data_IF_825467326230
#
_entry.id   IF_825467326230
#
_cell.length_a   1.000
_cell.length_b   1.000
_cell.length_c   1.000
_cell.angle_alpha   90.00
_cell.angle_beta   90.00
_cell.angle_gamma   90.00
#
_symmetry.space_group_name_H-M   'P 1'
#
loop_
_entity.id
_entity.type
_entity.pdbx_description
1 polymer ?
#
# COMPACT_ATOMS: atom_id res chain seq x y z
N UNK A 1 -14.47 12.56 -20.29
CA UNK A 1 -13.73 12.59 -21.35
C UNK A 1 -13.46 11.59 -21.66
N UNK A 2 -13.44 10.84 -23.11
CA UNK A 2 -12.73 9.72 -23.58
C UNK A 2 -11.57 9.60 -23.37
N UNK A 3 -11.31 8.13 -23.27
CA UNK A 3 -9.79 7.92 -23.20
C UNK A 3 -8.73 8.27 -24.43
N UNK A 4 -9.51 8.15 -25.81
CA UNK A 4 -9.05 8.35 -26.89
C UNK A 4 -8.62 10.12 -27.23
N UNK A 5 -9.52 10.99 -26.46
CA UNK A 5 -9.83 12.66 -26.41
C UNK A 5 -8.50 12.76 -25.37
N UNK A 6 -8.52 12.22 -24.51
CA UNK A 6 -7.02 12.55 -23.29
C UNK A 6 -5.86 11.93 -24.15
N UNK A 7 -6.07 10.68 -24.50
CA UNK A 7 -4.48 10.72 -25.42
C UNK A 7 -4.36 11.70 -26.28
N UNK A 8 -5.13 12.41 -26.87
CA UNK A 8 -4.83 13.56 -27.97
C UNK A 8 -4.43 14.61 -27.15
N UNK A 9 -4.75 14.65 -25.97
CA UNK A 9 -4.42 15.99 -25.39
C UNK A 9 -3.05 15.69 -25.13
N UNK A 10 -2.96 14.77 -24.38
CA UNK A 10 -1.55 14.35 -23.62
C UNK A 10 -0.75 14.09 -24.91
N UNK A 11 -1.34 13.73 -25.83
CA UNK A 11 0.27 13.48 -26.70
C UNK A 11 0.55 15.22 -27.41
N UNK A 12 -0.95 15.55 -27.92
CA UNK A 12 -0.56 16.99 -28.73
C UNK A 12 -1.61 18.07 -28.50
N UNK A 13 -2.01 18.13 -27.23
CA UNK A 13 -3.42 18.70 -27.13
C UNK A 13 -1.85 20.39 -26.55
N UNK A 14 -2.50 21.53 -26.40
CA UNK A 14 -1.87 22.86 -26.40
C UNK A 14 -1.41 23.09 -24.88
N UNK A 15 -0.17 23.40 -24.04
CA UNK A 15 -0.12 23.54 -22.32
C UNK A 15 -1.43 23.89 -21.87
N UNK A 16 -2.65 24.56 -22.60
CA UNK A 16 -3.30 24.97 -21.92
C UNK A 16 -4.75 23.91 -22.08
N UNK A 17 -4.82 23.40 -22.72
CA UNK A 17 -5.51 22.42 -22.85
C UNK A 17 -4.93 20.62 -21.55
N UNK A 18 -3.61 20.56 -21.91
CA UNK A 18 -3.13 19.89 -20.88
C UNK A 18 -3.13 20.06 -19.48
N UNK A 19 -2.68 20.94 -19.49
CA UNK A 19 -3.17 21.88 -17.76
C UNK A 19 -4.93 21.33 -17.30
N UNK A 20 -5.64 22.01 -18.26
CA UNK A 20 -6.78 22.04 -18.15
C UNK A 20 -7.54 20.40 -18.15
N UNK A 21 -7.03 19.68 -18.44
CA UNK A 21 -6.85 18.02 -18.36
C UNK A 21 -6.43 17.30 -17.05
N UNK A 22 -5.72 18.04 -16.84
CA UNK A 22 -4.96 17.31 -15.96
C UNK A 22 -5.22 17.31 -14.60
N UNK A 23 -5.77 18.74 -14.38
CA UNK A 23 -6.92 19.33 -13.08
C UNK A 23 -7.86 18.48 -13.14
N UNK A 24 -8.62 17.84 -13.81
CA UNK A 24 -9.81 17.13 -13.96
C UNK A 24 -9.53 15.84 -14.04
N UNK A 25 -8.75 15.70 -13.83
CA UNK A 25 -8.54 13.63 -14.44
C UNK A 25 -7.49 13.02 -13.51
N UNK A 26 -7.87 11.63 -13.15
CA UNK A 26 -6.94 10.71 -11.74
C UNK A 26 -6.13 10.26 -12.62
N UNK A 27 -4.63 10.40 -11.88
CA UNK A 27 -3.69 9.74 -12.37
C UNK A 27 -3.57 8.66 -12.42
N UNK A 28 -4.69 7.46 -11.78
CA UNK A 28 -4.79 6.07 -12.58
C UNK A 28 -5.43 5.95 -13.89
N UNK A 29 -5.82 6.61 -14.19
CA UNK A 29 -6.63 7.22 -15.71
C UNK A 29 -5.68 7.72 -16.52
N UNK A 30 -4.54 8.01 -16.02
CA UNK A 30 -3.48 8.16 -17.22
C UNK A 30 -2.59 7.16 -17.17
N UNK A 31 -2.46 6.38 -15.76
CA UNK A 31 -1.57 4.94 -15.94
C UNK A 31 -2.41 4.12 -16.97
N UNK A 32 -3.03 4.15 -16.82
CA UNK A 32 -4.19 3.05 -18.14
C UNK A 32 -3.82 2.98 -19.20
N UNK A 33 -3.73 4.63 -19.57
CA UNK A 33 -3.49 4.73 -21.35
C UNK A 33 -1.97 4.62 -21.34
N UNK A 34 -0.39 4.96 -20.38
CA UNK A 34 0.76 4.85 -20.53
C UNK A 34 0.36 3.24 -20.53
N UNK A 35 0.09 2.27 -20.32
CA UNK A 35 0.51 0.84 -20.34
C UNK A 35 -0.23 0.50 -22.11
N UNK A 36 -1.19 0.67 -22.18
CA UNK A 36 -2.09 0.86 -23.54
C UNK A 36 -1.37 1.06 -24.48
N UNK A 37 -0.34 2.27 -24.67
CA UNK A 37 0.64 2.97 -25.66
C UNK A 37 2.02 3.19 -25.15
N UNK A 38 2.38 2.05 -25.10
CA UNK A 38 4.07 1.39 -24.29
C UNK A 38 4.84 2.43 -25.18
N UNK A 39 4.55 2.61 -26.23
CA UNK A 39 5.78 3.41 -27.58
C UNK A 39 5.51 5.24 -27.21
N UNK A 40 4.57 5.41 -26.38
CA UNK A 40 4.51 7.28 -26.61
C UNK A 40 4.49 7.34 -25.23
N UNK A 41 4.66 6.58 -24.36
CA UNK A 41 4.89 6.54 -22.25
C UNK A 41 5.80 7.08 -22.05
N UNK A 42 6.88 7.64 -22.45
CA UNK A 42 7.77 8.60 -22.14
C UNK A 42 7.22 9.98 -22.75
N UNK A 43 7.26 9.91 -23.95
CA UNK A 43 6.31 11.36 -24.64
C UNK A 43 5.60 12.31 -24.01
N UNK A 44 4.76 11.09 -23.32
CA UNK A 44 3.03 11.49 -22.52
C UNK A 44 3.86 11.93 -20.76
N UNK A 45 4.37 11.34 -20.22
CA UNK A 45 5.36 11.65 -19.15
C UNK A 45 6.05 13.19 -18.70
N UNK A 46 6.84 13.07 -19.97
CA UNK A 46 7.88 14.34 -20.33
C UNK A 46 7.04 15.91 -20.18
N UNK A 47 5.60 15.35 -20.48
CA UNK A 47 4.65 16.75 -20.61
C UNK A 47 3.87 17.37 -19.42
N UNK A 48 3.53 16.30 -18.23
CA UNK A 48 3.14 16.38 -17.36
C UNK A 48 4.27 17.28 -15.93
N UNK A 49 3.61 18.01 -15.42
CA UNK A 49 4.12 18.22 -14.48
C UNK A 49 4.42 16.96 -13.12
N UNK A 50 5.72 17.46 -12.38
CA UNK A 50 6.71 16.77 -11.77
C UNK A 50 5.46 15.83 -10.51
N UNK A 51 4.60 16.37 -9.96
CA UNK A 51 3.55 16.35 -8.98
C UNK A 51 2.49 14.91 -9.48
N UNK A 52 2.13 15.68 -10.86
CA UNK A 52 1.20 14.55 -11.37
C UNK A 52 2.01 13.12 -12.20
N UNK A 53 3.45 13.53 -12.15
CA UNK A 53 4.29 12.27 -12.34
C UNK A 53 4.30 11.22 -10.94
N UNK A 54 4.37 11.97 -10.03
CA UNK A 54 4.72 11.47 -8.92
C UNK A 54 3.03 10.33 -8.80
N UNK A 55 2.32 11.35 -8.52
CA UNK A 55 0.91 10.75 -8.21
C UNK A 55 0.49 9.43 -9.30
N UNK A 56 1.11 9.37 -10.49
CA UNK A 56 1.18 8.26 -11.91
C UNK A 56 2.26 6.94 -11.28
N UNK A 57 2.68 7.31 -10.39
CA UNK A 57 3.70 6.74 -10.62
C UNK A 57 3.48 5.84 -9.16
N UNK A 58 2.88 6.33 -8.06
CA UNK A 58 2.50 6.01 -7.08
C UNK A 58 1.26 5.34 -6.54
N UNK A 59 0.43 5.42 -8.36
CA UNK A 59 -0.87 4.62 -8.24
C UNK A 59 -0.13 3.02 -9.33
N UNK A 60 1.21 2.90 -9.77
CA UNK A 60 1.48 2.07 -10.28
C UNK A 60 2.25 0.74 -9.16
N UNK A 61 2.33 -0.54 -9.35
CA UNK A 61 3.07 -1.61 -9.00
C UNK A 61 4.28 -1.50 -8.65
N UNK A 62 4.78 -1.34 -7.54
CA UNK A 62 5.75 -1.21 -6.77
C UNK A 62 7.06 -1.73 -7.62
N UNK A 63 7.38 -2.62 -7.82
CA UNK A 63 8.23 -3.10 -8.44
C UNK A 63 8.14 -2.30 -10.05
N UNK A 64 7.12 -1.71 -10.87
CA UNK A 64 7.71 -0.77 -12.17
C UNK A 64 8.07 0.33 -11.45
N UNK A 65 7.37 1.02 -10.29
CA UNK A 65 7.52 2.41 -10.09
C UNK A 65 8.85 2.88 -10.03
N UNK A 66 9.99 2.15 -10.31
CA UNK A 66 11.90 2.68 -10.47
C UNK A 66 11.78 2.13 -11.41
N UNK A 67 11.18 1.62 -12.70
CA UNK A 67 11.60 1.39 -14.24
C UNK A 67 11.05 2.98 -15.13
N UNK A 68 9.37 3.13 -14.25
CA UNK A 68 9.33 4.75 -14.74
C UNK A 68 10.05 5.81 -14.33
N UNK A 69 10.77 5.88 -13.04
CA UNK A 69 11.46 6.90 -12.82
C UNK A 69 12.97 6.97 -13.48
N UNK A 70 13.44 5.85 -14.01
CA UNK A 70 14.77 5.48 -14.50
C UNK A 70 14.48 6.11 -16.17
N UNK A 71 13.39 6.75 -16.53
CA UNK A 71 13.27 7.49 -18.09
C UNK A 71 13.56 8.79 -17.95
N UNK A 72 13.57 9.30 -16.70
CA UNK A 72 14.11 10.80 -16.53
C UNK A 72 15.19 11.17 -16.13
N UNK A 73 15.57 12.47 -16.28
CA UNK A 73 17.14 12.92 -15.67
C UNK A 73 17.18 12.62 -14.53
N UNK A 74 18.53 12.63 -13.75
CA UNK A 74 18.39 12.81 -12.38
C UNK A 74 17.79 13.87 -11.11
N UNK A 75 17.69 14.68 -12.10
CA UNK A 75 17.26 16.12 -11.51
C UNK A 75 15.65 16.13 -11.37
N UNK A 76 15.14 15.81 -12.56
CA UNK A 76 13.82 15.11 -12.72
C UNK A 76 13.04 14.11 -11.64
N UNK A 77 14.19 13.32 -11.57
CA UNK A 77 13.50 12.12 -10.37
C UNK A 77 14.02 12.86 -9.14
N UNK A 78 14.56 13.54 -8.80
CA UNK A 78 15.01 14.19 -7.64
C UNK A 78 13.38 14.83 -7.04
N UNK A 79 13.04 16.18 -7.84
CA UNK A 79 11.65 16.55 -8.16
C UNK A 79 10.35 15.76 -7.90
N UNK A 80 10.04 14.56 -8.57
CA UNK A 80 9.35 14.01 -8.59
C UNK A 80 9.35 12.84 -6.89
N UNK A 81 10.47 12.35 -6.79
CA UNK A 81 11.01 11.85 -5.70
C UNK A 81 10.50 12.90 -4.34
N UNK A 82 10.73 13.83 -4.28
CA UNK A 82 10.11 14.62 -3.48
C UNK A 82 8.57 15.54 -3.35
N UNK A 83 8.33 14.65 -4.49
CA UNK A 83 6.31 15.21 -4.21
C UNK A 83 5.57 14.05 -4.33
N UNK A 84 6.45 12.74 -4.08
CA UNK A 84 5.99 11.19 -3.66
C UNK A 84 5.43 11.03 -2.15
N UNK A 85 4.92 10.75 -1.53
CA UNK A 85 4.49 10.33 0.11
C UNK A 85 5.61 9.07 0.66
N UNK A 86 5.93 9.23 1.98
CA UNK A 86 6.98 8.73 2.46
C UNK A 86 7.27 7.28 2.67
N UNK A 87 5.90 6.57 2.72
CA UNK A 87 5.31 4.89 2.81
C UNK A 87 5.44 4.39 1.21
N UNK A 88 4.75 5.41 0.05
CA UNK A 88 5.38 4.91 -1.35
C UNK A 88 6.84 4.97 -1.98
N UNK A 89 7.20 6.12 -1.36
CA UNK A 89 8.99 5.86 -1.60
C UNK A 89 9.88 4.62 -0.87
N UNK A 90 9.23 3.95 0.43
CA UNK A 90 9.24 3.29 0.74
C UNK A 90 9.44 1.83 0.75
N UNK A 91 8.39 1.66 0.10
CA UNK A 91 7.58 0.02 -0.77
C UNK A 91 8.26 -0.22 -2.14
N UNK A 92 8.80 1.39 -3.06
CA UNK A 92 9.45 1.14 -4.17
C UNK A 92 10.92 0.64 -3.67
N UNK A 93 11.69 1.18 -2.57
CA UNK A 93 12.54 0.98 -2.21
C UNK A 93 12.92 -0.46 -1.88
N UNK A 94 11.66 -1.23 -1.46
CA UNK A 94 12.04 -2.15 -0.29
C UNK A 94 11.85 -3.16 -1.74
N UNK A 95 10.99 -2.91 -2.85
CA UNK A 95 11.30 -3.72 -3.86
C UNK A 95 12.34 -4.06 -4.62
N UNK A 96 13.55 -3.19 -4.91
CA UNK A 96 14.43 -2.95 -5.54
C UNK A 96 15.57 -3.74 -4.49
N UNK A 97 16.79 -4.25 -5.94
CA UNK A 97 17.64 -4.25 -5.23
C UNK A 97 19.11 -3.30 -4.07
N UNK A 98 19.94 -3.67 -3.56
CA UNK A 98 20.76 -2.87 -3.04
C UNK A 98 21.42 -1.44 -3.42
N UNK A 99 21.78 -2.06 -4.66
CA UNK A 99 22.22 -0.79 -5.91
C UNK A 99 21.13 0.22 -6.07
N UNK A 100 20.33 -0.19 -6.20
CA UNK A 100 19.05 0.53 -6.40
C UNK A 100 18.09 1.96 -5.98
N UNK A 101 18.25 0.88 -4.65
CA UNK A 101 17.52 1.42 -3.74
C UNK A 101 18.35 2.65 -2.80
N UNK A 102 19.86 2.09 -2.74
CA UNK A 102 20.65 2.95 -2.76
C UNK A 102 20.47 4.44 -3.41
N UNK A 103 20.41 4.25 -4.80
CA UNK A 103 20.34 5.20 -5.66
C UNK A 103 19.22 6.05 -5.60
N UNK A 104 18.20 5.72 -5.35
CA UNK A 104 16.81 6.37 -4.58
C UNK A 104 17.38 7.27 -3.55
N UNK A 105 17.29 6.53 -2.54
CA UNK A 105 17.95 6.89 -1.50
C UNK A 105 18.92 8.18 -1.51
N UNK A 106 19.98 8.30 -2.18
CA UNK A 106 20.65 9.41 -2.44
C UNK A 106 19.84 10.36 -3.24
N UNK A 107 18.78 10.28 -3.95
CA UNK A 107 18.11 11.52 -4.31
C UNK A 107 17.36 12.17 -3.99
N UNK A 108 16.28 11.85 -2.41
CA UNK A 108 15.81 12.46 -1.45
C UNK A 108 16.04 13.06 -0.76
N UNK A 109 15.42 14.30 -0.58
CA UNK A 109 16.33 15.14 0.64
C UNK A 109 16.44 14.55 1.80
N UNK A 110 17.14 15.38 3.03
CA UNK A 110 17.73 14.39 3.69
C UNK A 110 16.70 14.44 4.97
N UNK A 111 15.77 15.17 5.23
CA UNK A 111 14.44 14.97 5.94
C UNK A 111 13.32 14.19 5.76
N UNK A 112 13.39 13.82 4.52
CA UNK A 112 12.34 13.12 3.93
C UNK A 112 13.67 11.42 4.42
N UNK A 113 14.02 11.62 3.83
CA UNK A 113 15.54 10.38 3.61
C UNK A 113 15.49 9.90 4.97
N UNK A 114 14.97 10.21 5.89
CA UNK A 114 15.00 10.35 7.45
C UNK A 114 13.60 9.23 7.92
N UNK A 115 12.85 9.67 7.06
CA UNK A 115 11.68 9.15 7.55
C UNK A 115 11.50 7.66 6.72
N UNK A 116 11.94 7.66 5.52
CA UNK A 116 11.72 6.78 4.73
C UNK A 116 12.76 5.61 5.17
N UNK A 117 13.77 5.85 5.63
CA UNK A 117 15.01 5.16 6.36
C UNK A 117 14.36 4.91 8.02
N UNK A 118 13.43 5.35 8.48
CA UNK A 118 12.94 4.92 9.80
C UNK A 118 11.65 3.71 9.40
N UNK A 119 10.82 4.13 8.08
CA UNK A 119 9.92 3.11 7.77
C UNK A 119 10.60 2.04 7.39
N UNK A 120 11.45 2.15 6.65
CA UNK A 120 11.85 0.44 5.96
C UNK A 120 12.84 0.04 7.71
N UNK A 121 12.98 0.10 8.64
CA UNK A 121 12.74 -1.13 10.03
C UNK A 121 12.01 -1.40 10.09
N UNK A 122 10.34 -0.60 9.72
CA UNK A 122 9.58 -1.96 10.25
C UNK A 122 9.24 -2.98 9.19
N UNK A 123 8.17 -4.03 9.85
CA UNK A 123 8.08 -4.95 8.63
C UNK A 123 7.20 -4.64 7.68
N UNK A 124 7.04 -5.05 6.35
CA UNK A 124 6.30 -4.74 5.45
C UNK A 124 4.60 -4.87 5.65
N UNK A 125 4.53 -5.74 6.43
CA UNK A 125 3.35 -6.72 6.72
C UNK A 125 2.57 -5.74 8.20
N UNK A 126 2.99 -4.64 8.43
CA UNK A 126 2.37 -4.33 9.56
C UNK A 126 1.94 -2.78 9.42
N UNK A 127 1.94 -2.52 10.43
CA UNK A 127 0.96 -1.07 10.45
C UNK A 127 1.58 -0.22 10.50
N UNK A 128 3.31 -0.53 10.74
CA UNK A 128 4.17 0.30 10.43
C UNK A 128 5.01 1.01 9.36
N UNK A 129 4.85 -0.68 8.34
CA UNK A 129 5.17 -0.87 6.83
C UNK A 129 4.20 -0.04 6.51
N UNK A 130 2.92 0.15 6.17
CA UNK A 130 1.89 0.58 5.68
C UNK A 130 1.53 2.00 6.04
N UNK A 131 2.35 2.75 6.94
CA UNK A 131 2.20 4.02 7.62
C UNK A 131 2.38 5.13 6.61
N UNK A 132 2.19 6.44 6.06
CA UNK A 132 2.85 7.26 5.86
C UNK A 132 3.00 8.08 7.01
N UNK A 133 4.06 9.14 6.90
CA UNK A 133 4.72 10.18 8.07
C UNK A 133 4.21 11.44 7.95
N UNK A 134 3.28 11.68 6.51
CA UNK A 134 2.87 12.95 6.44
C UNK A 134 1.36 13.78 6.79
N UNK A 135 1.29 13.12 8.29
CA UNK A 135 0.20 13.61 8.96
C UNK A 135 0.00 15.07 9.60
N UNK A 136 -1.27 15.43 9.50
CA UNK A 136 -1.42 16.72 10.25
C UNK A 136 -1.93 16.04 11.80
N UNK A 137 -0.85 17.05 12.71
CA UNK A 137 -1.12 16.71 14.45
C UNK A 137 -1.05 18.05 14.87
N UNK A 138 -1.68 18.55 15.97
CA UNK A 138 -2.43 19.86 16.39
C UNK A 138 -2.20 19.71 18.11
N UNK A 139 -2.03 20.86 18.67
CA UNK A 139 -2.19 20.89 19.88
C UNK A 139 -3.56 21.49 20.32
N UNK A 140 -3.52 21.24 21.57
CA UNK A 140 -5.32 21.49 22.26
C UNK A 140 -5.79 22.86 22.55
N UNK A 141 -4.59 23.32 22.56
CA UNK A 141 -5.01 24.89 23.70
C UNK A 141 -5.15 25.82 21.89
N UNK A 142 -5.00 25.63 20.79
CA UNK A 142 -4.98 26.32 19.46
C UNK A 142 -6.71 26.44 19.22
N UNK A 143 -7.15 27.42 18.74
CA UNK A 143 -8.39 27.55 18.30
C UNK A 143 -8.76 27.13 16.88
N UNK A 144 -9.96 26.89 16.41
CA UNK A 144 -10.49 26.28 15.34
C UNK A 144 -10.04 27.17 13.96
N UNK A 145 -10.01 29.05 14.29
CA UNK A 145 -9.53 29.76 13.32
C UNK A 145 -8.04 30.18 13.34
N UNK A 146 -7.09 29.32 14.17
CA UNK A 146 -6.13 29.19 14.02
C UNK A 146 -5.85 28.04 13.48
N UNK A 147 -5.80 26.84 13.62
CA UNK A 147 -6.22 25.17 13.35
C UNK A 147 -6.44 25.55 11.65
N UNK A 148 -7.30 25.89 11.24
CA UNK A 148 -7.53 26.14 9.74
C UNK A 148 -6.81 27.32 9.02
N UNK A 149 -6.16 27.96 9.76
CA UNK A 149 -4.94 28.55 9.16
C UNK A 149 -3.90 27.81 8.85
N UNK A 150 -2.90 27.18 9.82
CA UNK A 150 -2.44 26.27 9.83
C UNK A 150 -2.50 24.85 8.47
N UNK A 151 -4.11 24.61 8.91
CA UNK A 151 -4.34 23.40 8.15
C UNK A 151 -4.12 23.86 6.21
N UNK A 152 -4.51 25.36 5.78
CA UNK A 152 -3.75 25.96 4.49
C UNK A 152 -2.94 25.89 4.40
N UNK A 153 -1.86 25.94 5.23
CA UNK A 153 0.08 26.02 4.90
C UNK A 153 0.34 24.18 4.79
N UNK A 154 -0.25 23.33 5.46
CA UNK A 154 0.39 22.22 5.50
C UNK A 154 -0.68 20.95 4.78
N UNK A 155 -1.72 21.11 4.21
CA UNK A 155 -2.85 20.47 3.70
C UNK A 155 -2.34 20.50 2.06
N UNK A 156 -1.18 20.79 1.56
CA UNK A 156 -0.61 20.59 0.66
C UNK A 156 0.58 19.52 0.55
N UNK A 157 0.66 19.38 1.30
CA UNK A 157 2.09 18.02 1.70
C UNK A 157 1.53 17.06 2.76
N UNK A 158 0.26 16.70 2.90
CA UNK A 158 -0.35 16.11 3.88
C UNK A 158 -0.86 15.08 3.02
N UNK A 159 -0.71 14.01 3.83
CA UNK A 159 -1.41 12.94 3.18
C UNK A 159 -2.98 12.76 3.35
N UNK A 160 -3.43 12.86 4.46
CA UNK A 160 -4.86 13.31 4.67
C UNK A 160 -5.33 14.64 6.12
N UNK A 161 -6.22 15.15 5.35
CA UNK A 161 -6.44 16.29 6.14
C UNK A 161 -7.95 16.08 7.14
N UNK A 162 -8.63 14.62 6.46
CA UNK A 162 -9.88 14.40 6.91
C UNK A 162 -9.90 14.35 8.82
N UNK A 163 -8.41 13.84 9.16
CA UNK A 163 -8.65 13.32 10.85
C UNK A 163 -7.70 14.29 11.08
N UNK A 164 -7.20 15.28 11.65
CA UNK A 164 -6.47 15.54 12.86
C UNK A 164 -6.21 15.30 14.18
N UNK A 165 -4.36 14.93 14.50
CA UNK A 165 -4.86 13.97 15.55
C UNK A 165 -3.54 15.21 16.68
N UNK A 166 -4.74 15.13 17.71
CA UNK A 166 -4.64 15.91 19.08
C UNK A 166 -3.10 15.52 19.71
N UNK A 167 -2.40 16.40 19.70
CA UNK A 167 -0.87 15.60 20.48
C UNK A 167 -0.14 16.57 21.98
N UNK A 168 0.19 15.89 22.62
CA UNK A 168 0.68 17.09 23.86
C UNK A 168 2.30 16.84 23.06
N UNK A 169 3.63 17.85 24.20
CA UNK A 169 4.30 18.45 23.79
C UNK A 169 5.39 17.34 23.88
N UNK A 170 5.23 16.43 23.93
CA UNK A 170 6.01 14.54 23.88
C UNK A 170 5.77 13.99 22.46
N UNK A 171 4.92 14.70 21.82
CA UNK A 171 3.79 13.98 20.75
C UNK A 171 2.93 12.66 21.55
N UNK A 172 2.45 12.99 22.30
CA UNK A 172 2.06 12.02 23.24
C UNK A 172 0.27 12.41 22.23
N UNK A 173 0.02 11.36 21.45
CA UNK A 173 -1.76 11.11 21.21
C UNK A 173 -2.38 11.24 22.27
N UNK A 174 -3.51 12.64 22.28
CA UNK A 174 -4.76 12.62 23.23
C UNK A 174 -6.12 12.94 22.77
N UNK A 175 -5.63 12.81 21.46
CA UNK A 175 -7.53 13.18 20.78
C UNK A 175 -7.15 12.96 19.03
N UNK A 176 -8.59 13.05 18.89
CA UNK A 176 -8.71 13.34 17.38
C UNK A 176 -9.65 14.41 16.79
N UNK A 177 -9.99 15.13 15.98
CA UNK A 177 -10.99 15.65 15.55
C UNK A 177 -11.17 15.67 13.90
N UNK A 178 -11.92 15.44 13.47
CA UNK A 178 -12.72 15.16 11.70
C UNK A 178 -12.30 17.32 11.42
N UNK A 179 -11.92 17.46 10.58
CA UNK A 179 -12.07 18.61 10.01
C UNK A 179 -13.18 18.57 9.39
N UNK A 180 -14.48 17.55 9.39
CA UNK A 180 -15.35 17.82 9.77
C UNK A 180 -16.51 19.15 10.98
N UNK A 181 -16.05 18.64 11.89
CA UNK A 181 -16.12 18.96 13.23
C UNK A 181 -15.35 21.02 13.38
N UNK A 182 -14.73 20.46 12.82
CA UNK A 182 -13.84 21.86 12.75
C UNK A 182 -14.27 22.30 11.45
N UNK A 183 -14.79 22.53 10.74
CA UNK A 183 -15.22 23.56 9.67
C UNK A 183 -16.82 23.62 9.99
N UNK A 184 -17.62 22.91 11.11
CA UNK A 184 -18.84 23.44 11.87
C UNK A 184 -18.65 24.29 12.78
N UNK A 185 -17.95 24.40 13.51
CA UNK A 185 -17.83 24.99 14.67
C UNK A 185 -16.88 26.27 14.42
N UNK A 186 -17.06 26.97 15.49
CA UNK A 186 -17.31 28.64 15.67
C UNK A 186 -15.25 29.22 15.70
N UNK A 187 -15.36 29.70 14.84
CA UNK A 187 -13.48 29.96 15.01
C UNK A 187 -12.55 30.54 16.11
N UNK A 188 -13.10 31.09 17.64
CA UNK A 188 -12.97 30.84 18.65
C UNK A 188 -13.00 29.73 19.34
N UNK A 189 -13.49 28.83 19.48
CA UNK A 189 -13.72 27.95 19.74
C UNK A 189 -11.90 26.72 20.06
N UNK A 190 -12.36 26.50 21.06
CA UNK A 190 -10.62 25.71 21.22
C UNK A 190 -10.86 24.26 21.29
N UNK A 191 -9.69 23.53 20.52
CA UNK A 191 -9.80 22.29 19.48
C UNK A 191 -10.24 20.99 20.82
N UNK A 192 -9.27 21.36 22.09
CA UNK A 192 -10.34 21.12 23.57
C UNK A 192 -11.44 20.60 23.40
N UNK A 193 -12.24 21.44 22.88
CA UNK A 193 -13.80 21.70 23.45
C UNK A 193 -14.01 20.45 22.60
N UNK A 194 -14.11 20.30 21.26
CA UNK A 194 -14.54 19.42 20.38
C UNK A 194 -13.66 18.00 20.19
N UNK A 195 -11.97 17.75 20.92
CA UNK A 195 -11.82 16.52 20.75
C UNK A 195 -12.24 15.70 21.65
N UNK A 196 -12.01 14.06 20.75
CA UNK A 196 -12.38 13.08 20.61
C UNK A 196 -11.81 12.26 21.57
N UNK A 197 -11.32 11.94 22.85
CA UNK A 197 -10.31 11.73 23.74
C UNK A 197 -10.37 9.99 23.27
N UNK A 198 -10.90 9.53 22.98
CA UNK A 198 -11.04 7.87 23.06
C UNK A 198 -10.80 7.70 21.26
N UNK A 199 -9.46 7.94 21.39
CA UNK A 199 -8.98 7.62 19.50
C UNK A 199 -8.67 6.04 19.73
N UNK A 200 -9.19 5.48 18.66
CA UNK A 200 -8.66 4.22 18.26
C UNK A 200 -7.32 4.23 17.70
N UNK A 201 -6.59 3.63 17.88
CA UNK A 201 -5.07 3.99 17.25
C UNK A 201 -4.49 2.66 17.66
N UNK A 202 -3.53 1.88 16.24
CA UNK A 202 -2.69 0.88 16.37
C UNK A 202 -1.54 1.01 16.72
N UNK A 203 -0.65 -0.15 17.08
CA UNK A 203 0.78 -0.20 17.34
C UNK A 203 1.36 -0.49 16.31
N UNK A 204 3.16 0.24 16.07
CA UNK A 204 2.94 0.12 14.66
C UNK A 204 3.68 -1.32 13.99
N UNK A 205 4.07 -2.62 15.23
CA UNK A 205 3.94 -4.31 14.65
C UNK A 205 2.42 -5.00 14.59
N UNK A 206 1.79 -4.27 14.33
CA UNK A 206 0.33 -4.76 14.56
C UNK A 206 -0.37 -5.56 13.15
N UNK A 207 0.37 -6.48 13.10
CA UNK A 207 -0.57 -6.93 11.26
C UNK A 207 -1.59 -6.74 10.62
N UNK A 208 -0.78 -6.22 9.16
CA UNK A 208 -1.79 -5.70 8.07
C UNK A 208 -3.48 -6.32 8.44
N UNK A 209 -3.58 -7.44 8.53
CA UNK A 209 -5.16 -8.08 8.29
C UNK A 209 -5.75 -7.70 9.65
N UNK A 210 -4.77 -7.29 10.84
CA UNK A 210 -5.64 -7.18 11.86
C UNK A 210 -5.86 -5.28 11.91
N UNK A 211 -4.95 -4.32 11.04
CA UNK A 211 -5.58 -3.45 10.65
C UNK A 211 -6.72 -2.96 9.91
N UNK A 212 -6.58 -3.94 8.77
CA UNK A 212 -7.55 -4.05 7.56
C UNK A 212 -9.39 -4.48 8.48
N UNK A 213 -9.03 -5.21 9.58
CA UNK A 213 -10.67 -5.28 10.59
C UNK A 213 -10.86 -4.05 10.84
N UNK A 214 -10.32 -3.34 11.11
CA UNK A 214 -10.49 -2.22 12.17
C UNK A 214 -10.99 -1.38 11.84
N UNK A 215 -10.60 -0.58 10.33
CA UNK A 215 -10.82 -0.03 9.14
C UNK A 215 -12.16 -0.51 8.49
N UNK A 216 -12.55 -1.99 8.78
CA UNK A 216 -13.85 -2.67 8.19
C UNK A 216 -14.67 -2.01 9.18
N UNK A 217 -14.58 -2.44 10.33
CA UNK A 217 -15.86 -2.12 11.73
C UNK A 217 -15.81 -0.88 12.06
N UNK A 218 -15.20 0.36 11.75
CA UNK A 218 -15.78 1.10 11.91
C UNK A 218 -15.59 2.40 10.89
N UNK A 219 -15.46 1.77 10.00
CA UNK A 219 -15.35 2.64 8.56
C UNK A 219 -14.64 3.90 8.80
N UNK A 220 -13.27 3.73 9.19
CA UNK A 220 -12.38 4.79 9.20
C UNK A 220 -11.56 5.00 8.03
N UNK A 221 -11.73 6.38 7.76
CA UNK A 221 -10.46 6.75 6.24
C UNK A 221 -9.21 7.12 6.65
N UNK A 222 -8.85 7.61 7.97
CA UNK A 222 -7.31 7.26 8.32
C UNK A 222 -7.22 6.59 10.16
N UNK A 223 -6.29 5.74 10.16
CA UNK A 223 -6.17 5.40 11.54
C UNK A 223 -4.68 6.05 12.07
N UNK A 224 -4.28 6.54 13.36
CA UNK A 224 -3.21 6.56 13.81
C UNK A 224 -2.08 5.61 14.42
N UNK A 225 -0.79 5.75 13.97
CA UNK A 225 -0.26 4.53 14.24
C UNK A 225 0.85 5.43 15.70
N UNK A 226 1.22 4.14 16.27
CA UNK A 226 1.65 4.97 17.48
C UNK A 226 2.75 3.71 17.77
N UNK A 227 3.65 4.48 18.83
CA UNK A 227 4.62 3.50 19.70
C UNK A 227 4.15 2.74 20.92
N UNK A 228 4.59 2.16 22.15
CA UNK A 228 4.47 1.60 23.12
C UNK A 228 4.33 2.77 24.14
N UNK A 229 4.90 3.88 23.74
CA UNK A 229 4.56 5.03 24.86
C UNK A 229 3.54 6.05 24.02
N UNK A 230 2.82 5.33 23.41
CA UNK A 230 1.55 6.42 23.13
C UNK A 230 1.89 7.75 21.87
N UNK A 231 3.24 7.48 21.75
CA UNK A 231 3.84 8.50 20.51
C UNK A 231 3.28 8.19 18.98
N UNK A 232 3.00 9.20 18.67
CA UNK A 232 2.16 9.66 17.21
C UNK A 232 3.45 9.05 16.38
N UNK A 233 3.11 7.91 15.56
CA UNK A 233 4.25 7.46 14.79
C UNK A 233 4.03 8.35 13.10
N UNK A 234 3.05 7.69 12.55
CA UNK A 234 2.22 7.67 11.26
C UNK A 234 0.78 7.77 11.05
N UNK A 235 0.14 7.57 10.42
CA UNK A 235 -1.19 6.93 9.79
C UNK A 235 -1.06 5.99 8.73
N UNK A 236 -2.22 5.39 9.12
CA UNK A 236 -2.76 4.32 7.70
C UNK A 236 -4.11 5.27 7.03
N UNK A 237 -3.85 5.42 5.45
CA UNK A 237 -5.26 5.62 5.02
C UNK A 237 -5.95 4.24 4.58
N UNK A 238 -7.39 4.85 4.16
CA UNK A 238 -8.15 3.60 3.73
C UNK A 238 -7.62 3.05 2.07
N UNK A 239 -7.48 3.79 1.36
CA UNK A 239 -6.93 3.33 0.34
C UNK A 239 -5.80 2.32 0.35
N UNK A 240 -5.18 2.39 1.46
CA UNK A 240 -3.87 1.77 1.27
C UNK A 240 -4.45 0.06 2.14
N UNK A 241 -5.58 -0.26 2.91
CA UNK A 241 -5.95 -0.99 3.74
C UNK A 241 -7.07 -1.67 2.42
N UNK A 242 -7.50 -0.87 0.85
CA UNK A 242 -7.81 -1.61 0.07
C UNK A 242 -6.96 -2.81 -0.76
N UNK A 243 -5.45 -2.37 -0.80
CA UNK A 243 -4.73 -3.04 -1.36
C UNK A 243 -4.27 -4.04 -0.10
N UNK A 244 -4.62 -4.08 1.01
CA UNK A 244 -3.90 -5.13 1.76
C UNK A 244 -5.04 -6.14 1.77
N UNK A 245 -5.98 -5.19 1.97
CA UNK A 245 -7.40 -6.51 1.61
C UNK A 245 -7.40 -7.45 0.27
N UNK A 246 -6.83 -6.98 -0.48
CA UNK A 246 -6.84 -7.68 -1.82
C UNK A 246 -5.72 -8.47 -2.03
N UNK A 247 -4.20 -7.79 -1.89
CA UNK A 247 -3.44 -9.15 -1.14
C UNK A 247 -3.68 -10.13 -0.45
N UNK A 248 -4.28 -9.34 0.90
CA UNK A 248 -4.65 -10.81 2.25
C UNK A 248 -5.63 -12.20 1.53
N UNK A 249 -6.09 -11.42 0.33
CA UNK A 249 -7.22 -12.38 -0.10
C UNK A 249 -6.64 -12.88 -1.31
N UNK A 250 -5.41 -12.69 -1.61
CA UNK A 250 -4.64 -13.40 -2.66
C UNK A 250 -3.74 -14.44 -2.25
N UNK A 251 -3.19 -14.51 -0.97
CA UNK A 251 -2.39 -14.95 -0.25
C UNK A 251 -3.13 -16.17 0.62
N UNK A 252 -4.55 -15.96 0.45
CA UNK A 252 -5.03 -16.86 1.32
C UNK A 252 -5.84 -18.03 0.06
N UNK A 253 -6.05 -17.53 -1.29
CA UNK A 253 -5.89 -18.22 -2.12
C UNK A 253 -5.31 -19.13 -2.73
N UNK A 254 -3.66 -18.42 -3.07
CA UNK A 254 -2.41 -19.28 -2.62
C UNK A 254 -2.15 -20.34 -1.74
N UNK A 255 -2.17 -19.89 -0.61
CA UNK A 255 -2.39 -21.28 0.64
C UNK A 255 -3.08 -22.18 0.33
N UNK A 256 -4.75 -21.83 -0.02
CA UNK A 256 -5.39 -22.76 -0.36
C UNK A 256 -5.09 -23.73 -1.62
N UNK A 257 -4.04 -22.96 -2.39
CA UNK A 257 -3.44 -23.89 -3.63
C UNK A 257 -2.10 -24.60 -3.01
N UNK A 258 -1.54 -24.35 -1.93
CA UNK A 258 -0.57 -24.77 -0.97
C UNK A 258 0.82 -23.99 -2.03
N UNK A 259 0.58 -22.60 -2.60
CA UNK A 259 1.70 -21.60 -3.05
C UNK A 259 1.86 -20.64 -1.98
N UNK A 260 3.43 -20.06 -2.15
CA UNK A 260 3.71 -19.49 -1.24
C UNK A 260 3.48 -18.10 -1.66
N UNK A 261 3.18 -17.09 -0.43
CA UNK A 261 2.58 -15.42 -0.93
C UNK A 261 3.95 -14.79 -1.79
N UNK A 262 4.92 -14.96 -2.03
CA UNK A 262 6.14 -14.58 -3.06
C UNK A 262 5.74 -15.12 -4.68
N UNK A 263 4.67 -16.36 -4.94
CA UNK A 263 5.10 -16.37 -6.27
C UNK A 263 3.78 -15.85 -7.81
N UNK A 264 4.49 -15.39 -8.24
CA UNK A 264 3.92 -14.65 -9.55
C UNK A 264 3.40 -15.19 -10.19
N UNK A 265 2.24 -14.51 -11.16
CA UNK A 265 1.95 -15.50 -12.55
C UNK A 265 3.56 -15.20 -13.49
N UNK A 266 3.64 -13.77 -13.53
CA UNK A 266 5.26 -13.73 -14.46
C UNK A 266 6.41 -14.64 -14.24
N UNK A 267 6.40 -15.10 -12.98
CA UNK A 267 7.57 -15.40 -12.27
C UNK A 267 8.20 -16.65 -13.03
N UNK A 268 10.04 -16.86 -12.65
CA UNK A 268 10.48 -17.83 -12.99
C UNK A 268 9.97 -19.25 -12.96
N UNK A 269 10.20 -20.10 -13.75
CA UNK A 269 9.78 -21.57 -13.85
C UNK A 269 10.72 -22.12 -12.22
N UNK A 270 12.06 -21.64 -11.85
CA UNK A 270 12.58 -21.61 -10.49
C UNK A 270 12.03 -21.46 -9.28
N UNK A 271 11.69 -19.99 -9.36
CA UNK A 271 10.64 -19.67 -8.10
C UNK A 271 9.22 -20.47 -7.95
N UNK A 272 8.65 -20.67 -8.82
CA UNK A 272 7.58 -21.66 -8.63
C UNK A 272 7.78 -22.94 -8.24
N UNK A 273 8.82 -23.47 -8.50
CA UNK A 273 9.49 -25.21 -8.06
C UNK A 273 9.62 -24.92 -6.43
N UNK A 274 10.37 -23.53 -6.02
CA UNK A 274 10.73 -23.43 -5.02
C UNK A 274 9.83 -23.23 -3.88
N UNK A 275 8.38 -22.68 -4.16
CA UNK A 275 7.03 -22.25 -3.91
C UNK A 275 6.70 -23.74 -3.20
N UNK A 276 6.54 -24.42 -4.65
CA UNK A 276 5.55 -25.38 -4.21
C UNK A 276 6.01 -26.93 -3.62
N UNK A 277 7.57 -26.64 -4.00
CA UNK A 277 7.92 -28.04 -3.68
C UNK A 277 8.04 -28.41 -2.41
N UNK A 278 8.02 -27.68 -1.35
CA UNK A 278 8.30 -28.21 -0.14
C UNK A 278 6.69 -28.85 -0.15
N UNK A 279 5.15 -28.34 -0.54
CA UNK A 279 4.19 -28.86 -0.39
C UNK A 279 3.76 -30.04 -0.59
N UNK A 280 4.60 -30.21 -1.72
CA UNK A 280 4.49 -31.33 -2.93
C UNK A 280 5.11 -32.42 -1.84
N UNK A 281 5.87 -32.33 -1.23
CA UNK A 281 7.11 -33.14 -0.71
C UNK A 281 5.99 -33.47 -0.02
N UNK A 282 5.26 -32.99 1.27
CA UNK A 282 4.26 -33.43 2.46
C UNK A 282 3.18 -33.88 1.58
N UNK A 283 2.53 -33.80 0.80
CA UNK A 283 1.48 -34.61 0.05
C UNK A 283 2.09 -35.88 -0.93
N UNK A 284 3.28 -35.83 -0.92
CA UNK A 284 4.16 -37.25 -1.34
C UNK A 284 4.21 -37.94 -0.72
N UNK A 285 4.51 -37.58 0.55
CA UNK A 285 4.88 -38.35 1.95
C UNK A 285 3.42 -39.01 2.55
N UNK A 286 2.74 -38.35 2.43
CA UNK A 286 1.21 -38.60 3.10
C UNK A 286 0.48 -39.75 1.65
N UNK A 287 0.55 -39.32 0.49
CA UNK A 287 0.04 -40.13 -0.14
C UNK A 287 1.00 -41.82 -0.05
N UNK A 288 2.52 -41.23 -0.20
CA UNK A 288 3.06 -42.84 0.29
C UNK A 288 2.52 -43.81 1.66
N UNK A 289 2.33 -42.56 2.65
CA UNK A 289 1.82 -43.40 3.49
C UNK A 289 0.17 -44.52 3.41
N UNK A 290 -0.23 -43.73 2.63
CA UNK A 290 -2.03 -44.04 2.22
C UNK A 290 -1.68 -44.95 1.61
N UNK A 291 -1.06 -45.16 0.34
CA UNK A 291 -1.02 -46.30 0.02
C UNK A 291 -0.04 -47.66 0.54
N UNK A 292 0.31 -47.23 1.49
CA UNK A 292 1.16 -48.19 2.38
C UNK A 292 0.13 -48.94 3.28
N UNK A 293 -0.71 -48.32 3.85
CA UNK A 293 -1.86 -48.48 4.54
C UNK A 293 -2.64 -49.50 3.30
N UNK A 294 -2.86 -49.55 2.69
CA UNK A 294 -3.36 -50.06 1.05
C UNK A 294 -2.35 -51.44 0.68
N UNK A 295 -1.63 -51.31 0.61
CA UNK A 295 -0.27 -52.35 0.56
C UNK A 295 -0.60 -53.40 1.74
N UNK A 296 -0.74 -53.11 3.20
CA UNK A 296 -1.72 -54.00 4.45
C UNK A 296 -2.03 -54.42 3.77
N UNK A 297 -3.44 -54.36 3.46
CA UNK A 297 -4.90 -55.27 2.66
C UNK A 297 -4.81 -56.21 1.69
N UNK A 298 -3.47 -56.17 0.87
CA UNK A 298 -3.38 -56.66 -0.61
C UNK A 298 -3.82 -58.11 -0.46
N UNK A 299 -3.75 -58.77 0.56
CA UNK A 299 -4.77 -60.59 1.05
C UNK A 299 -5.83 -60.34 0.82
N UNK A 300 -6.48 -59.02 1.73
CA UNK A 300 -8.21 -58.82 0.98
C UNK A 300 -8.68 -58.58 -0.03
N UNK A 301 -7.75 -57.72 -0.64
CA UNK A 301 -7.79 -56.90 -2.15
C UNK A 301 -7.90 -58.27 -3.20
N UNK A 302 -7.12 -59.12 -2.98
CA UNK A 302 -6.91 -60.58 -4.23
C UNK A 302 -7.97 -60.98 -4.24
N UNK A 303 -8.60 -61.08 -2.81
CA UNK A 303 -9.99 -62.06 -2.58
C UNK A 303 -11.22 -61.42 -3.40
N UNK A 304 -11.30 -59.87 -3.52
CA UNK A 304 -12.13 -59.11 -3.65
C UNK A 304 -11.65 -58.14 -4.65
N UNK A 305 -11.30 -58.13 -6.16
CA UNK A 305 -10.51 -57.32 -7.05
C UNK A 305 -11.89 -55.71 -7.25
N UNK A 306 -12.80 -56.21 -6.70
CA UNK A 306 -13.71 -54.73 -6.77
C UNK A 306 -13.40 -53.89 -6.08
N UNK A 307 -12.69 -53.89 -4.72
CA UNK A 307 -12.58 -53.14 -3.64
C UNK A 307 -11.73 -52.27 -4.68
N UNK A 308 -10.72 -52.66 -5.37
CA UNK A 308 -9.50 -52.04 -5.99
C UNK A 308 -10.70 -50.54 -6.67
N UNK A 309 -11.62 -51.09 -7.37
CA UNK A 309 -12.46 -50.24 -8.18
C UNK A 309 -12.90 -49.42 -7.55
N UNK A 310 -13.55 -49.49 -6.19
CA UNK A 310 -14.18 -48.63 -5.22
C UNK A 310 -13.47 -47.06 -4.93
N UNK A 311 -11.82 -47.85 -4.80
CA UNK A 311 -10.90 -47.10 -3.81
C UNK A 311 -11.04 -45.57 -4.08
N UNK A 312 -10.91 -45.42 -5.33
CA UNK A 312 -10.74 -43.83 -5.59
C UNK A 312 -12.10 -42.84 -5.54
N UNK A 313 -12.99 -43.58 -5.86
CA UNK A 313 -14.50 -42.89 -5.54
C UNK A 313 -14.87 -42.90 -3.95
N UNK A 314 -14.10 -43.33 -3.07
CA UNK A 314 -14.51 -43.31 -1.75
C UNK A 314 -13.12 -42.43 -0.94
N UNK A 315 -11.81 -42.26 -1.89
CA UNK A 315 -10.99 -41.97 -1.30
C UNK A 315 -11.43 -40.09 -1.98
N UNK A 316 -12.12 -39.70 -2.73
CA UNK A 316 -12.27 -38.60 -3.50
C UNK A 316 -13.60 -37.81 -2.68
N UNK A 317 -14.45 -38.98 -1.82
CA UNK A 317 -15.58 -38.49 -1.13
C UNK A 317 -15.11 -37.67 0.15
#
# INVERSE_FOLDING_TARGET
MTKERLLEILLYGSDKELQEAINKIHPADILDIIHDEENDFVKILNRLPDWMIADIIEEEEDEEKYEILKNFSENKQKNILGEMFSDEITDMVGALDEEESKEVLEKIDEDERKDVQKLLNYDPDTAGGIMATEFVSIRENKSIGETLKYLQKEAPDAESVYYLYVVDKMDILKGVVSLRDIVCTQFDTKISDITNNNVISVKYDVDQEEVANIFEKYGFLSMPVVNENNKLLGMVTADDIMEVLKDESTEDIHRLGGIDKEEKVDGTLSESIKSRLPWLVINLITAILAASVVGAFEGTISQVVSLATFMPIVAGM
#
